data_IF_666401353002
#
_entry.id   IF_666401353002
#
_cell.length_a   1.000
_cell.length_b   1.000
_cell.length_c   1.000
_cell.angle_alpha   90.00
_cell.angle_beta   90.00
_cell.angle_gamma   90.00
#
_symmetry.space_group_name_H-M   'P 1'
#
loop_
_entity.id
_entity.type
_entity.pdbx_description
1 polymer ?
#
# COMPACT_ATOMS: atom_id res chain seq x y z
N UNK A 1 -10.59 -8.46 -17.63
CA UNK A 1 -10.34 -7.68 -16.49
C UNK A 1 -9.43 -7.97 -14.92
N UNK A 2 -9.26 -9.38 -15.02
CA UNK A 2 -7.69 -9.76 -14.13
C UNK A 2 -6.84 -10.32 -15.20
N UNK A 3 -7.24 -10.50 -16.28
CA UNK A 3 -5.99 -10.68 -17.81
C UNK A 3 -5.64 -9.55 -18.24
N UNK A 4 -6.17 -8.45 -18.13
CA UNK A 4 -5.72 -6.95 -18.53
C UNK A 4 -4.91 -6.56 -17.22
N UNK A 5 -4.54 -6.71 -16.16
CA UNK A 5 -3.75 -6.62 -15.18
C UNK A 5 -2.14 -6.93 -15.32
N UNK A 6 -1.97 -8.03 -16.46
CA UNK A 6 -0.97 -8.57 -17.16
C UNK A 6 -0.43 -7.29 -18.43
N UNK A 7 -1.24 -6.34 -19.01
CA UNK A 7 -0.37 -6.10 -20.19
C UNK A 7 0.96 -4.97 -19.68
N UNK A 8 1.08 -5.21 -21.48
CA UNK A 8 2.72 -4.24 -20.96
C UNK A 8 2.39 -2.87 -20.33
N UNK A 9 3.37 -2.51 -19.79
CA UNK A 9 3.28 -0.93 -18.94
C UNK A 9 3.43 0.20 -20.23
N UNK A 10 2.19 0.73 -20.34
CA UNK A 10 2.42 2.09 -20.80
C UNK A 10 3.10 3.13 -20.16
N UNK A 11 4.05 4.20 -20.83
CA UNK A 11 4.28 5.33 -20.58
C UNK A 11 3.29 6.10 -20.04
N UNK A 12 2.17 6.38 -20.66
CA UNK A 12 0.70 7.03 -19.91
C UNK A 12 0.42 6.98 -18.78
N UNK A 13 0.86 5.68 -18.02
CA UNK A 13 0.58 5.39 -16.55
C UNK A 13 1.28 5.52 -16.15
N UNK A 14 2.40 5.15 -16.47
CA UNK A 14 3.67 5.53 -15.59
C UNK A 14 3.57 7.12 -14.80
N UNK A 15 3.63 7.97 -15.99
CA UNK A 15 3.14 9.36 -16.09
C UNK A 15 2.32 9.65 -14.87
N UNK A 16 0.89 9.14 -15.19
CA UNK A 16 -0.21 9.18 -14.37
C UNK A 16 0.14 8.91 -13.17
N UNK A 17 0.99 8.15 -12.62
CA UNK A 17 1.57 7.20 -11.67
C UNK A 17 2.26 8.71 -10.85
N UNK A 18 3.33 8.74 -11.39
CA UNK A 18 4.45 10.05 -11.30
C UNK A 18 3.38 11.67 -10.78
N UNK A 19 2.47 11.70 -11.89
CA UNK A 19 1.74 13.27 -11.17
C UNK A 19 0.67 12.92 -10.21
N UNK A 20 0.02 11.96 -9.80
CA UNK A 20 -0.90 11.38 -9.31
C UNK A 20 -0.28 11.28 -7.64
N UNK A 21 1.16 11.74 -7.26
CA UNK A 21 2.03 12.01 -6.38
C UNK A 21 1.86 13.34 -5.44
N UNK A 22 1.85 13.68 -4.19
CA UNK A 22 2.19 14.70 -3.54
C UNK A 22 4.00 14.93 -3.93
N UNK A 23 4.18 16.10 -4.19
CA UNK A 23 5.46 16.48 -4.79
C UNK A 23 6.08 16.21 -3.75
N UNK A 24 5.86 17.03 -2.63
CA UNK A 24 7.21 17.42 -1.43
C UNK A 24 6.95 16.60 -0.09
N UNK A 25 6.56 15.31 -0.57
CA UNK A 25 6.39 14.19 1.02
C UNK A 25 8.43 14.02 1.15
N UNK A 26 8.40 13.23 2.34
CA UNK A 26 10.00 12.89 2.65
C UNK A 26 10.30 11.50 1.39
N UNK A 27 11.38 11.88 0.79
CA UNK A 27 12.10 11.13 0.01
C UNK A 27 12.71 9.89 0.59
N UNK A 28 13.02 8.92 -0.07
CA UNK A 28 13.73 7.66 0.32
C UNK A 28 15.60 8.17 0.98
N UNK A 29 16.20 7.13 0.97
CA UNK A 29 17.68 7.42 0.70
C UNK A 29 18.37 7.77 0.37
N UNK A 30 17.65 7.70 -1.25
CA UNK A 30 18.31 7.94 -2.35
C UNK A 30 18.36 9.73 -2.60
N UNK A 31 16.98 10.84 -1.96
CA UNK A 31 17.34 11.67 -1.60
C UNK A 31 16.41 12.74 -2.58
N UNK A 32 15.58 11.78 -3.53
CA UNK A 32 14.54 12.31 -4.48
C UNK A 32 12.95 12.67 -4.25
N UNK A 33 11.77 13.37 -4.39
CA UNK A 33 10.79 13.49 -4.04
C UNK A 33 10.23 13.53 -5.35
N UNK A 34 9.06 13.52 -4.80
CA UNK A 34 7.87 12.88 -6.69
C UNK A 34 8.41 14.46 -6.95
N UNK A 35 8.44 15.33 -6.59
CA UNK A 35 8.48 16.76 -7.13
C UNK A 35 9.86 17.05 -8.03
N UNK A 36 10.62 16.49 -7.96
CA UNK A 36 12.04 15.85 -8.53
C UNK A 36 11.63 15.16 -10.23
N UNK A 37 10.88 14.44 -9.96
CA UNK A 37 10.70 13.59 -10.75
C UNK A 37 9.07 14.39 -12.32
N UNK A 38 8.65 15.12 -11.33
CA UNK A 38 7.15 15.97 -11.83
C UNK A 38 8.22 17.09 -12.49
N UNK A 39 8.64 17.47 -12.18
CA UNK A 39 9.11 19.12 -12.77
C UNK A 39 10.51 18.74 -13.62
N UNK A 40 11.57 17.69 -13.54
CA UNK A 40 12.48 17.64 -14.36
C UNK A 40 11.83 15.91 -15.56
N UNK A 41 10.52 16.46 -15.53
CA UNK A 41 9.98 14.81 -16.66
C UNK A 41 10.60 14.89 -17.76
N UNK A 42 10.51 15.91 -18.34
CA UNK A 42 10.88 15.96 -19.87
C UNK A 42 12.27 15.23 -19.98
N UNK A 43 13.49 15.10 -19.08
CA UNK A 43 14.76 15.08 -18.55
C UNK A 43 14.25 13.39 -18.23
N UNK A 44 13.79 13.09 -17.64
CA UNK A 44 13.37 11.88 -16.89
C UNK A 44 13.11 10.54 -17.38
N UNK A 45 11.97 11.24 -17.99
CA UNK A 45 10.74 10.28 -18.12
C UNK A 45 11.06 8.85 -18.76
N UNK A 46 12.11 9.20 -20.03
CA UNK A 46 12.64 7.47 -21.01
C UNK A 46 13.07 6.74 -19.69
N UNK A 47 14.23 7.35 -18.90
CA UNK A 47 14.47 6.34 -18.08
C UNK A 47 14.04 5.70 -16.83
N UNK A 48 12.98 6.41 -16.39
CA UNK A 48 11.31 6.16 -15.60
C UNK A 48 10.81 5.25 -16.12
N UNK A 49 10.68 5.47 -17.13
CA UNK A 49 9.26 4.27 -17.91
C UNK A 49 10.50 2.86 -18.62
N UNK A 50 11.40 3.43 -18.42
CA UNK A 50 12.11 1.92 -19.17
C UNK A 50 12.39 1.20 -17.78
N UNK A 51 12.67 2.09 -17.22
CA UNK A 51 13.11 1.14 -16.04
C UNK A 51 11.57 0.27 -14.99
N UNK A 52 10.56 1.35 -15.31
CA UNK A 52 8.91 0.22 -14.95
C UNK A 52 8.91 -0.98 -15.59
N UNK A 53 9.00 -0.77 -17.43
CA UNK A 53 8.85 -1.95 -17.87
C UNK A 53 10.06 -2.78 -17.81
N UNK A 54 10.95 -2.20 -17.46
CA UNK A 54 12.14 -3.52 -17.22
C UNK A 54 11.92 -4.11 -15.92
N UNK A 55 10.91 -3.56 -14.85
CA UNK A 55 10.73 -4.21 -13.49
C UNK A 55 9.64 -5.52 -14.00
N UNK A 56 8.71 -5.12 -14.90
CA UNK A 56 7.64 -5.90 -15.29
C UNK A 56 7.79 -7.03 -16.37
N UNK A 57 9.18 -6.81 -16.60
CA UNK A 57 10.18 -8.28 -17.38
C UNK A 57 10.82 -8.55 -16.62
N UNK A 58 10.96 -8.41 -15.31
CA UNK A 58 11.97 -8.92 -14.65
C UNK A 58 12.02 -7.77 -13.16
N UNK A 59 10.82 -8.88 -12.49
CA UNK A 59 10.53 -8.56 -11.11
C UNK A 59 11.61 -8.23 -10.37
N UNK A 60 12.55 -9.48 -10.12
CA UNK A 60 13.70 -8.45 -8.82
C UNK A 60 14.60 -7.28 -8.87
N UNK A 61 14.47 -6.85 -9.99
CA UNK A 61 15.07 -5.89 -10.64
C UNK A 61 14.88 -4.23 -9.57
N UNK A 62 13.24 -4.44 -8.81
CA UNK A 62 13.13 -3.86 -8.08
C UNK A 62 14.10 -4.01 -6.99
N UNK A 63 14.40 -4.86 -6.60
CA UNK A 63 15.39 -4.86 -4.99
C UNK A 63 16.47 -3.76 -5.20
N UNK A 64 16.53 -3.29 -6.74
CA UNK A 64 17.95 -2.16 -6.58
C UNK A 64 17.29 -0.87 -6.02
N UNK A 65 16.46 -1.20 -5.97
CA UNK A 65 15.69 0.41 -5.39
C UNK A 65 14.73 0.14 -4.16
N UNK A 66 14.86 -0.88 -3.79
CA UNK A 66 13.70 -1.12 -2.42
C UNK A 66 14.76 -0.98 -0.81
N UNK A 67 15.78 0.30 -1.44
CA UNK A 67 16.36 0.45 -0.17
C UNK A 67 15.34 1.68 0.66
N UNK A 68 14.72 1.35 1.82
CA UNK A 68 14.32 1.49 2.59
C UNK A 68 14.54 2.43 4.09
N UNK A 69 14.65 3.34 4.37
CA UNK A 69 15.18 4.36 5.76
C UNK A 69 13.60 4.46 6.86
N UNK A 70 13.80 3.66 7.89
CA UNK A 70 12.97 3.50 9.05
C UNK A 70 13.58 4.54 9.69
N UNK A 71 12.41 5.61 9.92
CA UNK A 71 12.72 6.92 10.57
C UNK A 71 11.48 6.62 11.79
N UNK A 72 11.95 7.11 13.37
CA UNK A 72 11.14 6.84 13.97
C UNK A 72 10.22 8.13 14.57
N UNK A 73 9.44 8.28 14.72
CA UNK A 73 8.14 9.38 14.99
C UNK A 73 7.99 8.81 16.91
N UNK A 74 8.04 9.97 17.39
CA UNK A 74 7.85 9.87 18.52
C UNK A 74 6.04 9.87 18.99
N UNK A 75 6.03 8.82 19.63
CA UNK A 75 4.26 9.02 20.17
C UNK A 75 3.87 9.62 21.30
N UNK A 76 4.44 10.18 21.85
CA UNK A 76 4.89 11.01 23.19
C UNK A 76 5.99 11.96 23.41
N UNK A 77 6.01 12.98 23.72
CA UNK A 77 6.75 14.22 24.10
C UNK A 77 8.31 13.66 24.74
N UNK A 78 8.43 12.47 25.36
CA UNK A 78 9.44 12.01 26.09
C UNK A 78 10.05 10.30 26.03
N UNK A 79 9.92 9.62 24.72
CA UNK A 79 9.51 8.49 24.45
C UNK A 79 11.20 8.15 25.18
N UNK A 80 11.41 7.07 26.16
CA UNK A 80 12.30 6.32 26.38
C UNK A 80 12.15 4.76 25.73
N UNK A 81 11.24 3.65 25.31
CA UNK A 81 10.91 2.85 24.73
C UNK A 81 10.62 2.61 23.76
N UNK A 82 11.09 1.48 22.60
CA UNK A 82 11.21 1.54 21.06
C UNK A 82 9.22 1.92 20.62
N UNK A 83 8.44 1.23 21.73
CA UNK A 83 6.85 1.05 21.72
C UNK A 83 6.22 2.39 21.52
N UNK A 84 6.82 3.19 21.95
CA UNK A 84 6.20 4.82 22.20
C UNK A 84 6.89 5.23 20.87
N UNK A 85 7.16 4.71 19.72
CA UNK A 85 7.75 5.41 18.39
C UNK A 85 6.84 4.74 17.62
N UNK A 86 6.46 5.24 16.41
CA UNK A 86 6.00 5.19 15.16
C UNK A 86 7.30 4.59 14.30
N UNK A 87 7.05 3.67 13.77
CA UNK A 87 8.09 3.74 12.39
C UNK A 87 7.36 4.00 11.38
N UNK A 88 8.06 4.79 10.81
CA UNK A 88 7.57 5.23 9.14
C UNK A 88 8.60 4.96 8.33
N UNK A 89 8.41 4.11 7.35
CA UNK A 89 9.33 3.53 6.04
C UNK A 89 9.25 4.72 5.06
N UNK A 90 10.39 5.06 4.73
CA UNK A 90 10.26 6.08 3.68
C UNK A 90 11.49 5.75 2.61
N UNK A 91 10.89 5.11 1.56
CA UNK A 91 10.71 3.92 0.51
C UNK A 91 11.75 5.28 -0.75
N UNK A 92 12.42 4.75 -1.41
CA UNK A 92 12.53 5.48 -2.51
C UNK A 92 11.48 5.79 -3.35
N UNK A 93 11.54 7.41 -4.14
CA UNK A 93 10.79 7.53 -4.96
C UNK A 93 9.82 6.70 -6.24
N UNK A 94 11.30 5.87 -6.89
CA UNK A 94 11.32 5.55 -8.50
C UNK A 94 10.55 3.85 -7.52
N UNK A 95 10.74 3.23 -6.66
CA UNK A 95 10.15 2.15 -5.70
C UNK A 95 8.14 2.68 -5.97
N UNK A 96 8.28 3.80 -4.87
CA UNK A 96 6.56 4.74 -4.79
C UNK A 96 6.05 4.48 -6.10
N UNK A 97 7.08 4.80 -7.50
CA UNK A 97 6.41 4.87 -9.05
C UNK A 97 5.67 3.48 -8.98
N UNK A 98 6.93 2.21 -9.26
CA UNK A 98 6.18 1.25 -9.47
C UNK A 98 5.08 0.73 -8.79
N UNK A 99 5.39 0.62 -7.73
CA UNK A 99 4.02 0.51 -6.64
C UNK A 99 2.66 1.31 -6.91
N UNK A 100 2.65 2.61 -7.36
CA UNK A 100 2.11 3.50 -7.80
C UNK A 100 1.03 3.07 -8.77
N UNK A 101 1.76 2.27 -10.33
CA UNK A 101 1.17 1.64 -11.02
C UNK A 101 0.33 0.76 -10.68
N UNK A 102 1.02 -0.37 -10.40
CA UNK A 102 0.10 -1.74 -9.54
C UNK A 102 -1.14 -1.26 -8.77
N UNK A 103 -0.90 -0.15 -7.88
CA UNK A 103 -2.47 0.41 -7.44
C UNK A 103 -3.05 0.71 -7.88
N UNK A 104 -3.08 1.47 -8.91
CA UNK A 104 -4.04 2.45 -10.14
C UNK A 104 -4.01 1.24 -10.93
N UNK A 105 -3.33 -0.41 -11.58
CA UNK A 105 -4.30 -1.35 -12.24
C UNK A 105 -4.92 -2.23 -11.23
N UNK A 106 -5.11 -2.26 -9.88
CA UNK A 106 -5.56 -2.86 -9.10
C UNK A 106 -6.43 -2.28 -8.23
N UNK A 107 -6.98 -0.99 -8.64
CA UNK A 107 -7.99 -0.53 -8.05
C UNK A 107 -9.10 -0.77 -9.04
N UNK A 108 -8.94 -0.94 -10.07
CA UNK A 108 -10.18 -1.48 -11.26
C UNK A 108 -11.13 -3.04 -10.60
N UNK A 109 -9.90 -3.60 -9.96
CA UNK A 109 -10.65 -5.11 -9.37
C UNK A 109 -11.18 -4.97 -8.05
N UNK A 110 -10.54 -4.20 -7.46
CA UNK A 110 -10.88 -4.34 -5.51
C UNK A 110 -12.02 -4.36 -5.53
N UNK A 111 -13.01 -3.32 -5.83
CA UNK A 111 -14.45 -3.11 -5.38
C UNK A 111 -15.24 -5.04 -5.91
N UNK A 112 -15.03 -5.63 -6.52
CA UNK A 112 -14.87 -6.83 -6.68
C UNK A 112 -14.45 -7.85 -5.96
N UNK A 113 -13.38 -7.72 -5.13
CA UNK A 113 -12.33 -8.69 -4.51
C UNK A 113 -12.98 -8.47 -2.71
N UNK A 114 -13.10 -7.24 -2.39
CA UNK A 114 -13.58 -6.81 -0.57
C UNK A 114 -15.23 -7.12 -0.63
N UNK A 115 -15.52 -7.00 0.55
CA UNK A 115 -16.71 -6.93 1.37
C UNK A 115 -17.19 -5.68 1.09
N UNK A 116 -18.68 -5.42 0.74
CA UNK A 116 -19.23 -4.34 0.63
C UNK A 116 -19.21 -3.33 1.59
N UNK A 117 -19.02 -3.97 2.78
CA UNK A 117 -18.47 -3.20 4.54
C UNK A 117 -17.21 -3.06 4.70
N UNK A 118 -16.16 -3.43 3.75
CA UNK A 118 -14.81 -3.08 3.99
C UNK A 118 -14.79 -2.06 3.37
N UNK A 119 -14.93 -0.49 4.70
CA UNK A 119 -14.65 1.52 4.26
C UNK A 119 -12.94 1.29 3.95
N UNK A 120 -11.96 1.18 4.79
CA UNK A 120 -10.80 0.90 4.90
C UNK A 120 -9.91 1.24 3.37
N UNK A 121 -9.16 1.96 3.40
CA UNK A 121 -8.61 2.63 1.97
C UNK A 121 -9.25 2.26 0.43
N UNK A 122 -10.52 1.93 0.70
CA UNK A 122 -11.21 1.83 -0.54
C UNK A 122 -11.95 3.52 -1.42
N UNK A 123 -11.69 3.78 -2.15
CA UNK A 123 -12.07 5.41 -2.95
C UNK A 123 -13.48 5.07 -2.91
N UNK A 124 -14.07 6.37 -2.07
CA UNK A 124 -15.57 6.22 -2.38
C UNK A 124 -16.25 5.46 -1.21
N UNK A 125 -15.61 5.08 -0.31
CA UNK A 125 -16.43 4.78 0.98
C UNK A 125 -15.67 5.46 2.02
N UNK A 126 -16.53 5.79 2.95
CA UNK A 126 -15.92 6.90 4.39
C UNK A 126 -16.33 5.87 5.80
N UNK A 127 -14.98 5.95 6.29
CA UNK A 127 -14.97 6.07 7.51
C UNK A 127 -16.34 6.31 8.65
N UNK A 128 -16.57 7.43 8.10
CA UNK A 128 -18.14 7.90 9.15
C UNK A 128 -19.31 6.51 9.03
N UNK A 129 -19.59 5.86 8.07
CA UNK A 129 -20.21 4.86 7.86
C UNK A 129 -20.49 3.93 8.83
N UNK A 130 -18.80 3.26 9.27
CA UNK A 130 -18.99 2.50 10.45
C UNK A 130 -19.44 2.91 11.89
N UNK A 131 -19.04 3.85 11.71
CA UNK A 131 -19.41 4.60 12.85
C UNK A 131 -21.67 4.31 12.78
N UNK A 132 -22.03 4.70 12.05
CA UNK A 132 -23.76 4.47 11.55
C UNK A 132 -23.71 2.89 12.20
N UNK A 133 -23.30 2.17 11.58
CA UNK A 133 -23.27 0.91 11.64
C UNK A 133 -22.86 -0.12 13.16
N UNK A 134 -21.86 0.84 13.80
CA UNK A 134 -21.51 0.65 15.59
C UNK A 134 -22.71 1.31 16.50
N UNK A 135 -23.08 2.18 15.78
CA UNK A 135 -24.10 3.00 16.67
C UNK A 135 -25.86 1.91 16.51
N UNK A 136 -26.11 2.12 15.41
CA UNK A 136 -27.27 0.87 15.20
C UNK A 136 -27.40 -0.64 15.81
N UNK A 137 -26.25 -1.52 15.45
CA UNK A 137 -25.58 -2.31 16.29
C UNK A 137 -26.16 -2.12 17.54
N UNK A 138 -25.50 -1.41 18.59
CA UNK A 138 -25.93 -1.02 20.07
C UNK A 138 -27.05 -0.45 20.11
N UNK A 139 -28.04 0.26 19.44
CA UNK A 139 -29.34 0.56 19.29
C UNK A 139 -30.35 -0.88 19.75
N UNK A 140 -29.80 -1.23 18.46
CA UNK A 140 -30.55 -2.52 18.01
C UNK A 140 -30.47 -3.15 19.33
N UNK A 141 -29.59 -3.54 19.43
CA UNK A 141 -29.18 -4.63 20.78
C UNK A 141 -29.59 -4.08 22.37
N UNK A 142 -30.02 -2.96 22.32
CA UNK A 142 -30.35 -1.93 23.68
C UNK A 142 -32.22 -2.41 23.42
N UNK A 143 -32.68 -2.66 22.18
CA UNK A 143 -34.04 -2.72 21.90
C UNK A 143 -34.42 -4.21 21.86
N UNK A 144 -34.16 -5.03 21.80
CA UNK A 144 -34.29 -6.79 21.23
C UNK A 144 -34.86 -7.11 23.09
N UNK A 145 -35.99 -7.37 23.04
CA UNK A 145 -37.04 -8.02 23.42
C UNK A 145 -36.89 -9.94 23.39
N UNK A 146 -36.46 -10.23 22.77
CA UNK A 146 -35.95 -11.80 22.25
C UNK A 146 -35.27 -12.34 23.30
N UNK A 147 -35.67 -13.47 23.92
CA UNK A 147 -34.93 -14.58 25.12
C UNK A 147 -33.38 -14.77 24.25
N UNK A 148 -33.49 -14.80 22.92
CA UNK A 148 -32.09 -14.90 22.56
C UNK A 148 -30.98 -13.52 22.40
N UNK A 149 -30.26 -13.05 23.44
CA UNK A 149 -29.87 -12.05 23.56
C UNK A 149 -28.40 -12.18 22.49
N UNK A 150 -28.01 -10.78 22.06
CA UNK A 150 -26.81 -10.32 21.42
C UNK A 150 -25.07 -9.88 22.32
N UNK A 151 -24.29 -10.16 21.74
CA UNK A 151 -23.20 -9.49 21.67
C UNK A 151 -22.43 -9.09 20.31
N UNK A 152 -21.38 -8.31 20.94
CA UNK A 152 -20.43 -7.32 19.74
C UNK A 152 -19.29 -7.59 20.07
N UNK A 153 -18.65 -8.60 18.85
CA UNK A 153 -17.10 -8.21 19.01
C UNK A 153 -16.46 -7.36 18.86
N UNK A 154 -15.34 -6.70 18.74
CA UNK A 154 -14.31 -5.97 17.96
C UNK A 154 -13.02 -6.50 18.59
N UNK A 155 -12.28 -6.94 17.23
CA UNK A 155 -11.25 -7.46 16.65
C UNK A 155 -10.20 -6.70 16.94
N UNK A 156 -9.12 -6.47 16.82
CA UNK A 156 -7.75 -5.10 16.41
C UNK A 156 -6.86 -6.30 16.61
N UNK A 157 -6.26 -6.25 15.66
CA UNK A 157 -5.02 -6.59 15.31
C UNK A 157 -3.59 -6.31 15.17
N UNK A 158 -2.87 -6.89 15.71
CA UNK A 158 -1.52 -5.80 16.72
C UNK A 158 -0.39 -5.66 15.06
N UNK A 159 -0.20 -4.68 15.05
CA UNK A 159 0.86 -4.72 14.02
C UNK A 159 1.07 -5.26 12.67
N UNK A 160 -0.11 -5.29 12.11
CA UNK A 160 -0.76 -5.49 10.96
C UNK A 160 0.11 -5.92 9.72
N UNK A 161 0.70 -4.99 9.29
CA UNK A 161 1.49 -4.88 8.64
C UNK A 161 3.27 -5.84 8.68
N UNK A 162 3.67 -6.12 10.10
CA UNK A 162 4.84 -6.22 10.66
C UNK A 162 4.68 -7.56 10.72
N UNK A 163 3.83 -8.34 10.86
CA UNK A 163 3.01 -9.58 11.30
C UNK A 163 2.35 -10.28 10.24
N UNK A 164 2.59 -9.76 9.11
CA UNK A 164 2.05 -10.33 7.57
C UNK A 164 2.76 -11.44 7.04
N UNK A 165 2.64 -12.86 6.71
CA UNK A 165 3.54 -13.88 6.26
C UNK A 165 3.52 -13.43 4.91
N UNK A 166 5.05 -13.11 4.13
CA UNK A 166 4.90 -13.58 3.01
C UNK A 166 4.37 -14.59 2.06
N UNK A 167 4.31 -15.83 2.48
CA UNK A 167 3.17 -17.19 2.40
C UNK A 167 1.98 -17.11 2.01
N UNK A 168 1.72 -15.83 3.58
CA UNK A 168 0.04 -15.40 2.91
C UNK A 168 -0.43 -14.95 2.24
N UNK A 169 0.36 -13.32 2.08
CA UNK A 169 0.52 -12.70 0.73
C UNK A 169 0.40 -13.56 -0.51
N UNK A 170 1.59 -14.21 -0.81
CA UNK A 170 1.89 -14.80 -2.20
C UNK A 170 -0.03 -15.73 -2.31
N UNK A 171 -0.17 -16.66 -1.25
CA UNK A 171 -1.59 -17.72 -1.45
C UNK A 171 -3.04 -16.95 -1.68
N UNK A 172 -2.99 -15.69 -0.70
CA UNK A 172 -3.78 -14.77 -1.91
C UNK A 172 -4.30 -14.20 -3.18
N UNK A 173 -3.08 -13.62 -3.22
CA UNK A 173 -2.94 -13.36 -4.77
C UNK A 173 -2.85 -14.19 -5.73
N UNK A 174 -2.67 -15.79 -5.65
CA UNK A 174 -2.81 -17.00 -5.88
C UNK A 174 -4.44 -16.92 -6.27
N UNK A 175 -4.86 -17.02 -4.77
CA UNK A 175 -6.78 -17.46 -4.47
C UNK A 175 -7.40 -16.03 -5.54
N UNK A 176 -7.48 -15.03 -5.34
CA UNK A 176 -7.74 -13.83 -6.15
C UNK A 176 -7.40 -14.40 -7.95
N UNK A 177 -6.65 -15.18 -8.35
CA UNK A 177 -6.21 -15.19 -10.06
C UNK A 177 -5.35 -14.33 -10.36
N UNK A 178 -4.71 -12.94 -9.61
CA UNK A 178 -3.92 -12.62 -9.97
C UNK A 178 -2.58 -12.73 -11.17
N UNK A 179 -2.67 -12.26 -12.67
CA UNK A 179 -1.72 -12.53 -13.43
C UNK A 179 -0.27 -13.12 -12.74
N UNK A 180 0.28 -13.68 -12.72
CA UNK A 180 1.58 -14.14 -12.45
C UNK A 180 2.20 -13.26 -12.39
N UNK A 181 2.91 -12.24 -13.45
CA UNK A 181 3.67 -11.10 -14.14
C UNK A 181 3.32 -10.28 -12.16
N UNK A 182 1.99 -9.86 -12.23
CA UNK A 182 1.59 -8.95 -11.53
C UNK A 182 1.99 -9.46 -9.93
N UNK A 183 1.70 -10.73 -9.79
CA UNK A 183 2.03 -11.49 -8.69
C UNK A 183 3.56 -11.82 -8.27
N UNK A 184 4.41 -11.82 -9.41
CA UNK A 184 5.73 -11.59 -8.94
C UNK A 184 6.64 -10.37 -8.62
N UNK A 185 6.06 -9.35 -9.74
CA UNK A 185 6.36 -7.93 -9.12
C UNK A 185 6.28 -7.58 -7.84
N UNK A 186 4.72 -8.00 -7.12
CA UNK A 186 4.53 -7.57 -5.65
C UNK A 186 5.01 -8.17 -4.53
N UNK A 187 5.86 -9.78 -5.01
CA UNK A 187 6.28 -10.36 -3.98
C UNK A 187 7.61 -10.18 -4.10
N UNK A 188 8.39 -10.23 -5.33
CA UNK A 188 9.83 -9.31 -5.02
C UNK A 188 9.97 -7.41 -4.18
N UNK A 189 8.70 -6.98 -4.45
CA UNK A 189 8.58 -5.63 -3.79
C UNK A 189 8.22 -5.83 -2.55
N UNK A 190 7.94 -6.97 -1.76
CA UNK A 190 7.79 -7.07 -0.24
C UNK A 190 8.78 -7.94 0.26
N UNK A 191 9.68 -9.12 -0.27
CA UNK A 191 10.57 -9.43 0.12
C UNK A 191 12.48 -9.56 0.00
N UNK A 192 12.47 -7.82 -0.87
CA UNK A 192 13.79 -7.86 -1.69
C UNK A 192 14.14 -6.30 -1.07
N UNK A 193 13.50 -5.96 0.35
CA UNK A 193 12.88 -4.41 0.89
C UNK A 193 14.88 -4.94 1.76
N UNK A 194 15.29 -3.45 1.77
CA UNK A 194 16.52 -3.33 2.41
C UNK A 194 16.29 -2.25 3.42
N UNK A 195 17.04 -2.31 4.15
CA UNK A 195 15.94 -1.44 5.58
C UNK A 195 17.23 -1.14 6.49
N UNK A 196 17.34 0.17 6.67
CA UNK A 196 18.56 1.42 7.37
C UNK A 196 17.38 1.90 8.89
N UNK A 197 17.78 1.86 9.74
CA UNK A 197 17.17 2.52 10.69
C UNK A 197 17.79 3.92 10.89
N UNK A 198 16.95 5.16 10.76
CA UNK A 198 17.56 6.29 10.83
C UNK A 198 17.24 6.56 12.47
N UNK A 199 18.40 6.87 13.04
CA UNK A 199 18.92 7.25 14.68
C UNK A 199 19.66 8.54 14.44
N UNK A 200 18.79 9.78 14.28
CA UNK A 200 19.57 10.99 14.59
C UNK A 200 20.50 10.99 15.78
#
# INVERSE_FOLDING_TARGET
MMRSLAAPINNDEVKHAVFSMNPWKAPGPDGFPAGFYQKSWDIVSSSVCDFVRKIWTMPSEIGRVNQTDICLIPKVDYPEVVTQFRPISLCNTIYKIVSKVLVERLKVCIPMLISPFQTGFVPGRNIHENIVVAKEMIHSMQRMQSSKGAFAIKVDLSKAYDKLSWEFIWRILCEIKLPEQMTNVIMYAVTSVDTNVKWN
#
